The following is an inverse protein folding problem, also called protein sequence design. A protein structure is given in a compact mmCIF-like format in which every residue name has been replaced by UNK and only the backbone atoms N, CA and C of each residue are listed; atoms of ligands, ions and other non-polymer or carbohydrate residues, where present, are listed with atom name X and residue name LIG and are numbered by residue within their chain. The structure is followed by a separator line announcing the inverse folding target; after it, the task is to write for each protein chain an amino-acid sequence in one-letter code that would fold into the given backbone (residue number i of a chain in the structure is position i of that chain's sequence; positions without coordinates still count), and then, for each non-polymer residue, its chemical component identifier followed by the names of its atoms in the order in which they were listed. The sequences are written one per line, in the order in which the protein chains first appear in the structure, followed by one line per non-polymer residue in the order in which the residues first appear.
data_IF_592604564085
#
_entry.id   IF_592604564085
#
_cell.length_a   1.000
_cell.length_b   1.000
_cell.length_c   1.000
_cell.angle_alpha   90.00
_cell.angle_beta   90.00
_cell.angle_gamma   90.00
#
_symmetry.space_group_name_H-M   'P 1'
#
loop_
_entity.id
_entity.type
_entity.pdbx_description
1 polymer ?
#
# COMPACT_ATOMS: atom_id res chain seq x y z
N UNK A 1 -13.83 -53.80 -15.92
CA UNK A 1 -13.34 -54.00 -15.28
C UNK A 1 -12.75 -53.00 -14.75
N UNK A 2 -13.10 -53.33 -13.15
CA UNK A 2 -12.02 -52.34 -11.84
C UNK A 2 -11.39 -51.25 -11.58
N UNK A 3 -11.98 -49.71 -11.72
CA UNK A 3 -11.45 -49.37 -10.54
C UNK A 3 -9.84 -49.01 -10.60
N UNK A 4 -9.99 -47.47 -10.54
CA UNK A 4 -8.47 -47.19 -10.01
C UNK A 4 -8.86 -45.57 -9.30
N UNK A 5 -9.49 -45.81 -8.10
CA UNK A 5 -8.51 -44.83 -6.97
C UNK A 5 -8.80 -43.89 -6.73
N UNK A 6 -9.64 -43.75 -5.99
CA UNK A 6 -10.43 -41.96 -5.51
C UNK A 6 -8.91 -42.19 -4.26
N UNK A 7 -7.80 -41.54 -5.03
CA UNK A 7 -6.67 -40.92 -3.45
C UNK A 7 -7.46 -40.15 -2.51
N UNK A 8 -7.76 -40.44 -1.75
CA UNK A 8 -8.35 -39.69 -0.74
C UNK A 8 -7.18 -38.92 -0.25
N UNK A 9 -7.03 -37.87 -0.63
CA UNK A 9 -6.03 -36.70 0.16
C UNK A 9 -6.86 -35.91 1.70
N UNK A 10 -6.11 -37.21 2.34
CA UNK A 10 -6.34 -36.80 3.98
C UNK A 10 -5.09 -37.03 4.58
N UNK A 11 -4.67 -35.61 4.54
CA UNK A 11 -3.43 -35.29 5.54
C UNK A 11 -3.72 -33.47 5.80
N UNK A 12 -4.48 -33.55 6.85
CA UNK A 12 -3.84 -33.77 8.52
C UNK A 12 -3.87 -31.68 8.73
N UNK A 13 -4.50 -31.71 9.25
CA UNK A 13 -4.75 -30.45 10.02
C UNK A 13 -3.83 -30.44 10.87
N UNK A 14 -2.50 -29.72 10.73
CA UNK A 14 -1.33 -29.16 11.37
C UNK A 14 -1.69 -27.90 12.00
N UNK A 15 -2.61 -28.45 13.69
CA UNK A 15 -1.88 -27.10 15.05
C UNK A 15 -2.21 -26.29 14.61
N UNK A 16 -3.66 -25.62 14.85
CA UNK A 16 -4.04 -24.44 15.49
C UNK A 16 -3.89 -24.34 16.63
N UNK A 17 -2.35 -24.14 17.60
CA UNK A 17 -2.17 -23.15 18.73
C UNK A 17 -0.83 -22.40 18.77
N UNK A 18 -1.10 -20.90 18.63
CA UNK A 18 -0.44 -20.14 19.28
C UNK A 18 -0.27 -18.92 18.99
N UNK A 19 -1.63 -18.59 18.90
CA UNK A 19 -2.18 -17.30 19.72
C UNK A 19 -2.83 -16.42 20.96
N UNK A 20 -1.85 -17.34 22.06
CA UNK A 20 -2.03 -16.79 22.86
C UNK A 20 -0.96 -16.24 23.52
N UNK A 21 -0.30 -15.18 23.20
CA UNK A 21 0.34 -14.23 23.53
C UNK A 21 0.18 -12.83 22.90
N UNK A 22 -0.77 -12.22 23.37
CA UNK A 22 -0.97 -10.67 23.68
C UNK A 22 -0.83 -9.73 22.81
N UNK A 23 -1.73 -9.08 22.32
CA UNK A 23 -2.05 -7.97 22.06
C UNK A 23 -1.89 -6.52 22.65
N UNK A 24 -1.55 -6.97 23.98
CA UNK A 24 -1.32 -5.71 24.80
C UNK A 24 -0.16 -4.39 24.41
N UNK A 25 0.42 -5.19 23.97
CA UNK A 25 2.11 -4.44 23.55
C UNK A 25 2.64 -4.31 22.51
N UNK A 26 1.28 -3.38 21.72
CA UNK A 26 1.38 -2.81 20.27
C UNK A 26 0.78 -1.23 20.55
N UNK A 27 0.53 -1.10 21.80
CA UNK A 27 -0.53 0.80 22.32
C UNK A 27 0.37 1.70 23.24
N UNK A 28 1.34 0.99 23.83
CA UNK A 28 2.61 1.79 23.78
C UNK A 28 3.62 2.14 23.49
N UNK A 29 4.09 3.38 22.64
CA UNK A 29 5.12 3.64 22.02
C UNK A 29 5.08 5.16 21.11
N UNK A 30 4.23 5.41 21.31
CA UNK A 30 3.75 7.07 20.16
C UNK A 30 4.00 8.18 21.26
N UNK A 31 5.20 8.09 21.87
CA UNK A 31 5.49 9.49 22.90
C UNK A 31 6.34 10.07 22.31
N UNK A 32 6.06 11.18 22.00
CA UNK A 32 6.52 12.48 21.94
C UNK A 32 7.32 12.71 20.54
N UNK A 33 6.89 13.09 19.25
CA UNK A 33 7.84 14.43 18.57
C UNK A 33 6.15 15.46 18.69
N UNK A 34 6.61 16.37 19.58
CA UNK A 34 6.46 17.66 20.23
C UNK A 34 7.33 18.22 19.90
N UNK A 35 7.48 19.05 18.17
CA UNK A 35 8.72 19.60 17.73
C UNK A 35 7.77 20.83 17.33
N UNK A 36 7.07 21.22 17.01
CA UNK A 36 7.30 23.04 16.45
C UNK A 36 6.53 22.90 15.18
N UNK A 37 5.55 23.11 14.80
CA UNK A 37 5.78 24.13 14.12
C UNK A 37 3.69 24.09 13.14
N UNK A 38 2.82 24.33 14.09
CA UNK A 38 1.49 24.68 13.96
C UNK A 38 1.29 26.24 13.57
N UNK A 39 1.82 26.85 13.12
CA UNK A 39 1.99 28.14 12.34
C UNK A 39 2.05 28.18 10.90
N UNK A 40 2.15 27.33 10.18
CA UNK A 40 2.26 26.66 8.12
C UNK A 40 1.38 26.50 7.94
N UNK A 41 -0.13 26.38 8.49
CA UNK A 41 -0.83 25.55 7.64
C UNK A 41 -1.89 25.72 6.55
N UNK A 42 -1.58 27.20 6.75
CA UNK A 42 -2.54 27.93 4.93
C UNK A 42 -1.16 27.94 4.12
N UNK A 43 0.09 28.48 4.12
CA UNK A 43 0.97 28.21 3.06
C UNK A 43 0.65 26.51 2.39
N UNK A 44 0.79 25.55 3.35
CA UNK A 44 0.94 23.86 3.11
C UNK A 44 -0.19 23.60 1.84
N UNK A 45 -1.48 24.93 2.53
CA UNK A 45 -2.67 24.02 1.49
C UNK A 45 -2.38 24.52 -0.04
N UNK A 46 -2.18 25.84 0.19
CA UNK A 46 -1.73 26.59 -1.28
C UNK A 46 -0.81 25.76 -2.14
N UNK A 47 0.08 25.34 -1.29
CA UNK A 47 1.19 24.67 -2.45
C UNK A 47 0.88 23.38 -2.66
N UNK A 48 0.16 22.73 -1.51
CA UNK A 48 -0.34 21.63 -1.78
C UNK A 48 -1.05 21.49 -2.99
N UNK A 49 -1.69 22.83 -3.30
CA UNK A 49 -3.11 22.37 -4.45
C UNK A 49 -2.42 23.31 -5.54
N UNK A 50 -1.23 23.52 -5.50
CA UNK A 50 -0.44 24.08 -6.80
C UNK A 50 -0.21 22.67 -6.94
N UNK A 51 1.00 21.82 -6.29
CA UNK A 51 1.60 20.94 -6.57
C UNK A 51 0.35 19.68 -7.05
N UNK A 52 -0.50 20.11 -6.74
CA UNK A 52 -1.44 19.33 -7.39
C UNK A 52 -1.91 19.34 -8.78
N UNK A 53 -2.30 20.42 -8.48
CA UNK A 53 -2.44 20.78 -10.23
C UNK A 53 -1.31 20.67 -11.60
N UNK A 54 -0.01 21.19 -10.89
CA UNK A 54 0.81 21.14 -11.88
C UNK A 54 2.06 19.48 -11.53
N UNK A 55 1.39 18.46 -10.91
CA UNK A 55 1.59 17.21 -10.80
C UNK A 55 2.66 16.76 -10.29
N UNK A 56 3.03 17.82 -9.01
CA UNK A 56 4.60 17.78 -8.62
C UNK A 56 4.95 17.36 -7.15
N UNK A 57 5.89 16.51 -6.86
CA UNK A 57 6.24 15.84 -5.45
C UNK A 57 5.45 14.74 -5.35
N UNK A 58 4.88 14.48 -4.08
CA UNK A 58 3.51 13.51 -3.72
C UNK A 58 2.07 13.61 -4.92
N UNK A 59 2.33 14.18 -5.91
CA UNK A 59 1.40 13.80 -7.28
C UNK A 59 2.19 13.57 -8.58
N UNK A 60 3.06 13.56 -8.67
CA UNK A 60 4.22 13.18 -9.86
C UNK A 60 3.83 11.37 -9.83
N UNK A 61 3.06 11.07 -10.74
CA UNK A 61 2.62 9.40 -11.18
C UNK A 61 3.97 8.82 -11.90
N UNK A 62 4.44 9.38 -12.69
CA UNK A 62 5.66 8.75 -13.66
C UNK A 62 6.91 8.50 -12.34
N UNK A 63 7.16 8.99 -11.66
CA UNK A 63 8.36 9.12 -10.76
C UNK A 63 8.27 8.02 -9.49
N UNK A 64 6.61 8.15 -9.64
CA UNK A 64 6.13 7.24 -8.01
C UNK A 64 6.23 6.03 -8.63
N UNK A 65 5.76 5.32 -9.63
CA UNK A 65 5.61 4.40 -10.79
C UNK A 65 6.67 3.80 -11.06
N UNK A 66 8.14 4.61 -11.43
CA UNK A 66 9.31 4.24 -11.63
C UNK A 66 10.03 3.56 -10.61
N UNK A 67 10.08 3.97 -9.32
CA UNK A 67 10.41 4.02 -7.63
C UNK A 67 9.78 2.87 -7.35
N UNK A 68 8.50 2.36 -7.44
CA UNK A 68 8.00 1.74 -7.21
C UNK A 68 8.24 0.48 -8.08
N UNK A 69 8.22 0.47 -9.41
CA UNK A 69 8.96 -0.76 -9.85
C UNK A 69 9.97 -1.30 -9.74
N UNK A 70 11.02 -0.41 -9.64
CA UNK A 70 12.47 -0.72 -9.22
C UNK A 70 12.08 -1.93 -7.27
N UNK A 71 11.72 -1.24 -6.42
CA UNK A 71 11.34 -1.57 -5.45
C UNK A 71 10.74 -3.50 -5.74
N UNK A 72 9.83 -3.54 -6.48
CA UNK A 72 8.68 -4.75 -6.77
C UNK A 72 9.96 -5.79 -7.27
N UNK A 73 10.98 -5.02 -8.15
CA UNK A 73 12.22 -5.93 -8.54
C UNK A 73 13.00 -5.97 -7.88
N UNK A 74 14.25 -5.28 -6.83
CA UNK A 74 14.94 -5.65 -6.05
C UNK A 74 14.32 -6.51 -5.06
N UNK A 75 12.92 -6.34 -4.59
CA UNK A 75 12.13 -7.68 -3.57
C UNK A 75 12.23 -8.75 -4.27
N UNK A 76 11.78 -9.08 -5.73
CA UNK A 76 11.46 -10.04 -6.29
C UNK A 76 13.00 -11.02 -6.13
N UNK A 77 13.98 -10.58 -6.72
CA UNK A 77 15.68 -10.78 -6.02
C UNK A 77 16.18 -10.76 -5.10
N UNK A 78 15.64 -10.31 -3.81
CA UNK A 78 15.72 -10.20 -2.44
C UNK A 78 15.24 -11.77 -2.16
N UNK A 79 14.13 -12.43 -2.36
CA UNK A 79 12.95 -13.76 -1.98
C UNK A 79 13.76 -14.52 -3.18
N UNK A 80 14.48 -13.69 -4.68
CA UNK A 80 14.64 -15.37 -5.05
C UNK A 80 13.83 -15.49 -5.73
N UNK A 81 12.63 -15.30 -5.82
CA UNK A 81 11.49 -15.53 -6.41
C UNK A 81 11.88 -16.61 -8.04
N UNK A 82 11.30 -17.70 -8.30
CA UNK A 82 11.28 -18.16 -9.53
C UNK A 82 10.29 -17.55 -10.49
N UNK A 83 10.24 -18.00 -11.60
CA UNK A 83 9.00 -17.49 -12.92
C UNK A 83 8.36 -17.70 -12.49
N UNK A 84 7.04 -19.11 -11.96
CA UNK A 84 5.73 -18.75 -11.28
C UNK A 84 5.59 -18.03 -10.22
N UNK A 85 6.41 -17.85 -9.42
CA UNK A 85 6.73 -17.16 -8.21
C UNK A 85 5.87 -15.52 -8.21
N UNK A 86 7.54 -15.12 -9.17
CA UNK A 86 7.27 -13.80 -9.88
C UNK A 86 5.86 -13.56 -10.71
N UNK A 87 5.15 -14.41 -11.61
CA UNK A 87 3.76 -14.57 -12.06
C UNK A 87 2.66 -14.18 -11.09
N UNK A 88 2.46 -14.75 -9.72
CA UNK A 88 2.21 -14.67 -8.54
C UNK A 88 2.18 -12.99 -8.00
N UNK A 89 3.81 -12.85 -7.82
CA UNK A 89 3.93 -11.74 -7.45
C UNK A 89 3.31 -10.48 -8.21
N UNK A 90 3.42 -10.40 -9.40
CA UNK A 90 2.80 -9.50 -10.51
C UNK A 90 1.65 -9.12 -10.15
N UNK A 91 0.86 -10.34 -10.24
CA UNK A 91 -0.47 -10.45 -9.97
C UNK A 91 -1.02 -9.76 -8.74
N UNK A 92 -0.16 -9.83 -7.67
CA UNK A 92 -0.89 -9.16 -6.49
C UNK A 92 -0.19 -7.50 -6.20
N UNK A 93 0.68 -7.08 -6.91
CA UNK A 93 1.27 -5.76 -7.29
C UNK A 93 -0.11 -4.97 -8.06
N UNK A 94 0.10 -6.06 -9.40
CA UNK A 94 -1.14 -4.95 -10.25
C UNK A 94 -2.53 -5.05 -9.11
N UNK A 95 -3.17 -5.79 -8.52
CA UNK A 95 -4.31 -5.61 -8.07
C UNK A 95 -3.72 -5.04 -6.54
N UNK A 96 -2.91 -4.66 -6.33
CA UNK A 96 -2.74 -2.97 -5.29
C UNK A 96 -2.36 -2.07 -6.11
N UNK A 97 -2.44 -2.28 -6.99
CA UNK A 97 -1.91 -0.60 -8.00
C UNK A 97 -3.40 -0.29 -8.11
N UNK A 98 -4.39 -1.19 -8.62
CA UNK A 98 -5.37 -0.65 -9.16
C UNK A 98 -6.62 -0.34 -7.84
N UNK A 99 -6.34 -0.72 -7.05
CA UNK A 99 -7.17 -0.66 -5.67
C UNK A 99 -6.64 0.78 -5.18
N UNK A 100 -4.96 1.12 -5.42
CA UNK A 100 -4.26 2.10 -4.82
C UNK A 100 -4.83 3.68 -5.88
N UNK A 101 -5.21 3.17 -7.41
CA UNK A 101 -5.59 4.33 -8.16
C UNK A 101 -7.07 4.82 -7.43
N UNK A 102 -7.51 4.11 -7.52
CA UNK A 102 -9.11 4.24 -6.79
C UNK A 102 -9.36 5.03 -5.74
N UNK A 103 -8.50 4.44 -4.70
CA UNK A 103 -8.21 5.41 -3.35
C UNK A 103 -7.60 6.86 -3.79
N UNK A 104 -6.52 6.77 -4.60
CA UNK A 104 -5.58 8.05 -4.79
C UNK A 104 -6.80 8.92 -5.95
N UNK A 105 -7.50 8.58 -6.76
CA UNK A 105 -9.24 8.69 -7.38
C UNK A 105 -9.95 10.52 -6.72
N UNK A 106 -10.51 9.21 -5.45
CA UNK A 106 -10.75 9.73 -4.30
C UNK A 106 -10.49 10.99 -4.08
N UNK A 107 -8.93 10.61 -3.26
CA UNK A 107 -8.69 11.87 -3.06
C UNK A 107 -8.53 12.93 -3.44
N UNK A 108 -8.23 12.54 -4.83
CA UNK A 108 -7.76 13.63 -5.65
C UNK A 108 -9.10 14.89 -5.90
N UNK A 109 -10.41 13.85 -5.67
CA UNK A 109 -11.82 14.67 -5.69
C UNK A 109 -12.29 15.35 -4.69
N UNK A 110 -11.58 15.08 -3.44
CA UNK A 110 -12.00 15.50 -1.95
C UNK A 110 -11.10 16.41 -2.23
N UNK A 111 -9.50 16.49 -2.54
CA UNK A 111 -8.74 17.54 -2.70
C UNK A 111 -9.04 18.55 -3.28
N UNK A 112 -9.61 18.45 -4.71
CA UNK A 112 -9.87 19.44 -5.56
C UNK A 112 -11.41 20.40 -5.07
N UNK A 113 -12.06 19.49 -4.23
CA UNK A 113 -13.14 20.24 -3.40
C UNK A 113 -12.70 21.27 -2.55
N UNK A 114 -11.43 20.67 -1.79
CA UNK A 114 -11.14 22.31 -0.80
C UNK A 114 -9.84 22.85 -1.41
N UNK A 115 -9.77 22.73 -2.22
CA UNK A 115 -8.79 23.65 -2.94
C UNK A 115 -9.57 24.85 -3.77
N UNK A 116 -10.97 24.36 -4.29
CA UNK A 116 -11.82 25.06 -4.77
C UNK A 116 -12.61 25.96 -3.74
N UNK A 117 -13.06 24.88 -2.26
CA UNK A 117 -13.50 26.53 -1.28
C UNK A 117 -12.40 27.11 -0.56
N UNK A 118 -11.49 27.22 -0.35
CA UNK A 118 -10.36 27.79 -0.48
C UNK A 118 -9.75 29.21 -0.70
N UNK A 119 -10.82 28.98 -1.95
CA UNK A 119 -10.60 30.10 -2.97
C UNK A 119 -11.54 31.63 -3.11
N UNK A 120 -12.86 30.94 -2.60
CA UNK A 120 -14.29 32.29 -1.94
C UNK A 120 -13.53 32.63 -0.67
#
# INVERSE_FOLDING_TARGET
MTKRKTSTIAAGLLATTLLAASPMLMAGNHSEHDGDSYRGKHHDKTEMCENMREGKGPFNKEERQEKMAEKREAMAERLKLNDEQRGIWNEIHEERRQQHEKRMEKMMEEMEKRCDQSKE
#
